data_IF_635598807086
#
_entry.id   IF_635598807086
#
_cell.length_a   1.000
_cell.length_b   1.000
_cell.length_c   1.000
_cell.angle_alpha   90.00
_cell.angle_beta   90.00
_cell.angle_gamma   90.00
#
_symmetry.space_group_name_H-M   'P 1'
#
loop_
_entity.id
_entity.type
_entity.pdbx_description
1 polymer ?
#
# COMPACT_ATOMS: atom_id res chain seq x y z
N UNK A 1 -9.43 -61.71 18.95
CA UNK A 1 -9.04 -62.98 19.91
C UNK A 1 -7.71 -63.42 19.21
N UNK A 2 -6.47 -62.99 20.18
CA UNK A 2 -5.04 -63.80 20.24
C UNK A 2 -4.50 -63.64 19.45
N UNK A 3 -3.03 -63.25 19.61
CA UNK A 3 -2.34 -63.07 20.48
C UNK A 3 -0.98 -62.83 20.43
N UNK A 4 -0.44 -61.82 21.17
CA UNK A 4 1.00 -61.56 21.82
C UNK A 4 2.59 -62.07 21.12
N UNK A 5 3.03 -60.70 20.70
CA UNK A 5 5.12 -61.24 21.23
C UNK A 5 5.57 -61.31 20.43
N UNK A 6 6.50 -59.92 19.90
CA UNK A 6 7.93 -60.06 20.67
C UNK A 6 8.86 -58.95 20.03
N UNK A 7 9.06 -58.05 20.85
CA UNK A 7 10.35 -56.75 21.05
C UNK A 7 11.88 -57.48 19.94
N UNK A 8 12.53 -57.11 19.30
CA UNK A 8 13.25 -57.02 19.23
C UNK A 8 13.94 -55.87 18.45
N UNK A 9 15.11 -55.27 18.97
CA UNK A 9 15.68 -53.75 18.74
C UNK A 9 16.63 -54.35 17.59
N UNK A 10 16.75 -53.98 16.15
CA UNK A 10 17.71 -53.99 15.34
C UNK A 10 17.57 -52.66 14.76
N UNK A 11 18.53 -51.67 15.20
CA UNK A 11 18.85 -50.51 14.35
C UNK A 11 20.08 -50.68 12.98
N UNK A 12 19.61 -51.12 11.88
CA UNK A 12 20.24 -51.17 10.70
C UNK A 12 21.12 -50.07 10.39
N UNK A 13 22.34 -49.51 10.97
CA UNK A 13 22.86 -48.06 9.51
C UNK A 13 23.27 -48.40 8.45
N UNK A 14 22.39 -48.13 7.32
CA UNK A 14 22.91 -48.35 6.27
C UNK A 14 23.64 -46.68 5.84
N UNK A 15 25.04 -47.11 5.72
CA UNK A 15 26.05 -46.39 5.15
C UNK A 15 26.16 -46.01 3.73
N UNK A 16 25.48 -44.28 3.49
CA UNK A 16 26.00 -43.93 1.98
C UNK A 16 27.34 -43.62 2.10
N UNK A 17 27.85 -44.09 1.76
CA UNK A 17 28.87 -42.67 1.30
C UNK A 17 29.15 -42.31 -0.11
N UNK A 18 29.57 -40.63 0.04
CA UNK A 18 29.33 -39.71 -0.20
C UNK A 18 30.89 -39.46 -0.50
N UNK A 19 31.46 -39.45 -1.27
CA UNK A 19 32.80 -38.58 -0.96
C UNK A 19 32.88 -37.57 -1.91
N UNK A 20 33.47 -36.82 -1.39
CA UNK A 20 33.70 -35.29 -1.07
C UNK A 20 34.77 -34.73 -0.18
N UNK A 21 36.12 -34.26 -0.70
CA UNK A 21 36.97 -34.16 -0.28
C UNK A 21 37.22 -33.39 1.00
N UNK A 22 38.04 -33.86 2.14
CA UNK A 22 38.20 -33.74 3.67
C UNK A 22 39.36 -32.63 3.73
N UNK A 23 39.00 -31.36 3.49
CA UNK A 23 39.34 -30.54 4.72
C UNK A 23 38.52 -30.48 5.47
N UNK A 24 37.44 -31.03 5.95
CA UNK A 24 36.66 -31.09 7.10
C UNK A 24 37.34 -30.47 8.55
N UNK A 25 37.10 -29.58 9.20
CA UNK A 25 38.02 -29.53 10.54
C UNK A 25 37.05 -30.77 10.99
N UNK A 26 38.57 -31.96 11.52
CA UNK A 26 38.54 -33.01 12.15
C UNK A 26 37.88 -33.18 13.53
N UNK A 27 37.04 -32.51 14.07
CA UNK A 27 36.05 -32.56 14.96
C UNK A 27 35.87 -34.60 15.66
N UNK A 28 37.18 -34.85 16.37
CA UNK A 28 36.54 -35.43 17.47
C UNK A 28 35.78 -35.50 18.51
N UNK A 29 34.63 -35.58 18.49
CA UNK A 29 33.80 -35.74 19.60
C UNK A 29 34.27 -37.11 20.36
N UNK A 30 35.19 -36.62 21.38
CA UNK A 30 35.73 -37.64 22.69
C UNK A 30 34.56 -36.77 23.23
N UNK A 31 33.98 -37.41 24.42
CA UNK A 31 32.71 -37.01 24.86
C UNK A 31 33.41 -36.46 26.16
N UNK A 32 33.05 -35.08 25.96
CA UNK A 32 33.50 -34.41 27.49
C UNK A 32 32.52 -34.54 28.25
N UNK A 33 33.31 -34.38 29.90
CA UNK A 33 32.08 -34.56 31.25
C UNK A 33 31.84 -33.19 30.91
N UNK A 34 30.55 -33.15 32.29
CA UNK A 34 30.46 -31.18 32.60
C UNK A 34 31.12 -30.17 32.73
N UNK A 35 31.99 -30.65 33.34
CA UNK A 35 33.53 -29.85 34.11
C UNK A 35 34.05 -29.10 33.22
N UNK A 36 34.71 -29.75 31.96
CA UNK A 36 35.18 -29.54 31.09
C UNK A 36 34.13 -28.81 29.70
N UNK A 37 32.70 -29.16 29.55
CA UNK A 37 32.39 -28.19 28.20
C UNK A 37 32.11 -26.66 30.01
N UNK A 38 32.34 -26.78 30.71
CA UNK A 38 31.64 -25.78 31.40
C UNK A 38 33.11 -24.28 31.34
N UNK A 39 34.17 -25.30 31.08
CA UNK A 39 35.59 -24.79 30.94
C UNK A 39 35.65 -24.09 29.65
N UNK A 40 35.05 -24.74 28.53
CA UNK A 40 35.10 -24.09 27.28
C UNK A 40 33.91 -23.14 27.19
N UNK A 41 32.90 -22.90 27.93
CA UNK A 41 32.28 -21.80 27.70
C UNK A 41 32.89 -20.91 28.26
N UNK A 42 33.75 -20.90 29.54
CA UNK A 42 33.99 -19.49 30.25
C UNK A 42 35.25 -19.07 29.45
N UNK A 43 35.95 -20.17 28.49
CA UNK A 43 36.78 -19.28 27.42
C UNK A 43 36.53 -18.36 26.43
N UNK A 44 35.01 -19.29 25.92
CA UNK A 44 34.08 -18.67 24.59
C UNK A 44 33.80 -17.35 25.40
N UNK A 45 33.12 -17.11 26.28
CA UNK A 45 32.06 -16.15 26.93
C UNK A 45 33.17 -15.03 27.25
N UNK A 46 33.93 -15.21 27.34
CA UNK A 46 35.24 -14.04 28.55
C UNK A 46 36.06 -13.42 27.35
N UNK A 47 36.43 -14.43 25.78
CA UNK A 47 36.89 -14.04 24.46
C UNK A 47 35.94 -12.90 24.01
N UNK A 48 34.79 -13.57 23.30
CA UNK A 48 33.95 -12.63 23.26
C UNK A 48 33.24 -10.99 23.77
N UNK A 49 33.60 -11.47 25.28
CA UNK A 49 33.30 -10.18 25.95
C UNK A 49 34.16 -9.43 25.67
N UNK A 50 35.27 -9.66 25.61
CA UNK A 50 37.15 -8.54 25.21
C UNK A 50 36.84 -8.65 24.03
N UNK A 51 35.80 -9.15 22.95
CA UNK A 51 36.29 -8.70 21.40
C UNK A 51 37.34 -9.71 21.05
N UNK A 52 37.76 -10.66 21.46
CA UNK A 52 38.86 -11.26 21.07
C UNK A 52 38.41 -12.81 20.49
N UNK A 53 38.20 -11.83 19.13
CA UNK A 53 37.51 -12.44 17.86
C UNK A 53 38.35 -13.13 17.12
N UNK A 54 38.78 -14.36 17.09
CA UNK A 54 39.64 -15.23 16.45
C UNK A 54 39.09 -16.85 16.27
N UNK A 55 39.80 -17.49 15.52
CA UNK A 55 39.62 -18.92 15.32
C UNK A 55 39.28 -19.92 16.91
N UNK A 56 40.55 -19.95 17.22
CA UNK A 56 40.43 -20.47 18.62
C UNK A 56 39.02 -20.28 19.79
N UNK A 57 38.70 -18.92 19.35
CA UNK A 57 37.17 -18.57 19.55
C UNK A 57 36.24 -19.20 19.34
N UNK A 58 36.06 -19.66 17.80
CA UNK A 58 34.80 -19.97 17.65
C UNK A 58 35.55 -21.52 17.76
N UNK A 59 36.21 -22.12 18.03
CA UNK A 59 37.09 -23.76 18.21
C UNK A 59 36.20 -23.94 19.82
N UNK A 60 36.24 -22.91 20.63
CA UNK A 60 35.91 -22.84 22.11
C UNK A 60 34.30 -22.38 22.06
N UNK A 61 33.72 -22.16 21.35
CA UNK A 61 32.13 -21.89 21.07
C UNK A 61 31.21 -23.07 20.57
N UNK A 62 32.05 -23.87 19.63
CA UNK A 62 32.22 -25.10 19.24
C UNK A 62 31.81 -26.49 20.29
N UNK A 63 33.12 -26.53 20.67
CA UNK A 63 33.46 -27.14 21.79
C UNK A 63 32.03 -27.27 22.89
N UNK A 64 31.34 -26.22 23.02
CA UNK A 64 30.05 -26.80 23.87
C UNK A 64 29.42 -26.55 23.11
N UNK A 65 28.73 -26.73 22.05
CA UNK A 65 27.58 -26.49 21.55
C UNK A 65 27.77 -28.36 21.06
N UNK A 66 28.70 -29.00 20.56
CA UNK A 66 28.66 -30.13 19.97
C UNK A 66 28.74 -31.28 21.52
N UNK A 67 28.99 -30.72 22.28
CA UNK A 67 28.89 -31.94 23.68
C UNK A 67 27.61 -31.46 24.53
N UNK A 68 27.07 -30.13 24.40
CA UNK A 68 25.91 -30.13 25.27
C UNK A 68 25.11 -28.78 24.10
N UNK A 69 23.91 -28.92 23.31
CA UNK A 69 23.52 -28.51 22.45
C UNK A 69 22.57 -27.65 22.87
N UNK A 70 21.81 -28.28 23.93
CA UNK A 70 21.04 -27.61 25.26
C UNK A 70 21.78 -26.62 26.03
N UNK A 71 22.78 -26.13 25.51
CA UNK A 71 23.88 -25.72 26.88
C UNK A 71 22.90 -24.98 27.72
N UNK A 72 22.60 -25.12 29.06
CA UNK A 72 21.93 -24.24 30.16
C UNK A 72 20.99 -23.57 29.49
N UNK A 73 19.96 -24.72 28.92
CA UNK A 73 19.05 -24.44 28.06
C UNK A 73 18.84 -22.97 26.75
N UNK A 74 19.46 -21.81 27.09
CA UNK A 74 20.07 -21.00 25.80
C UNK A 74 21.26 -20.00 26.32
N UNK A 75 21.45 -20.20 27.51
CA UNK A 75 21.97 -19.17 28.32
C UNK A 75 22.82 -17.84 27.23
N UNK A 76 22.72 -17.24 26.72
CA UNK A 76 21.68 -16.36 26.52
C UNK A 76 21.97 -16.32 25.00
N UNK A 77 21.77 -17.04 23.98
CA UNK A 77 21.91 -17.21 22.19
C UNK A 77 23.10 -17.33 22.07
N UNK A 78 23.91 -18.93 22.66
CA UNK A 78 25.11 -18.52 22.39
C UNK A 78 25.53 -19.06 20.86
N UNK A 79 24.47 -19.77 20.35
CA UNK A 79 24.47 -20.13 18.49
C UNK A 79 24.69 -18.66 18.17
N UNK A 80 23.87 -17.66 18.62
CA UNK A 80 24.10 -16.09 17.80
C UNK A 80 25.00 -15.09 18.06
N UNK A 81 25.70 -15.75 19.17
CA UNK A 81 27.43 -15.55 19.65
C UNK A 81 28.37 -15.82 18.70
N UNK A 82 28.25 -17.16 18.80
CA UNK A 82 29.24 -17.85 17.39
C UNK A 82 29.04 -17.33 16.04
N UNK A 83 28.07 -17.10 15.60
CA UNK A 83 27.83 -16.30 14.88
C UNK A 83 27.96 -15.15 14.51
N UNK A 84 28.21 -14.70 15.18
CA UNK A 84 28.86 -13.06 15.38
C UNK A 84 30.46 -13.19 15.35
N UNK A 85 31.23 -14.64 16.27
CA UNK A 85 32.16 -14.01 15.89
C UNK A 85 33.00 -15.06 14.65
N UNK A 86 32.37 -15.43 13.48
CA UNK A 86 32.43 -16.46 12.01
C UNK A 86 32.41 -14.87 11.40
N UNK A 87 31.48 -13.95 11.55
CA UNK A 87 31.04 -12.76 11.06
C UNK A 87 32.68 -12.09 11.27
N UNK A 88 32.95 -11.83 11.99
CA UNK A 88 34.13 -10.57 12.46
C UNK A 88 35.26 -11.07 12.10
N UNK A 89 35.75 -12.88 12.19
CA UNK A 89 36.63 -12.94 11.65
C UNK A 89 37.00 -13.25 10.41
N UNK A 90 35.55 -13.52 9.19
CA UNK A 90 35.43 -13.48 8.28
C UNK A 90 36.33 -12.14 7.60
N UNK A 91 35.51 -11.07 8.51
CA UNK A 91 35.22 -10.14 7.57
C UNK A 91 36.73 -8.87 7.87
N UNK A 92 37.43 -9.32 9.01
CA UNK A 92 38.84 -9.10 8.93
C UNK A 92 40.18 -9.05 8.27
N UNK A 93 40.37 -7.52 8.31
CA UNK A 93 41.25 -7.84 7.08
C UNK A 93 42.58 -8.29 6.40
N UNK A 94 42.89 -8.63 8.04
CA UNK A 94 43.48 -10.40 7.96
C UNK A 94 43.25 -11.87 7.46
N UNK A 95 42.15 -11.97 7.40
CA UNK A 95 41.34 -13.09 7.22
C UNK A 95 42.30 -13.46 6.03
N UNK A 96 42.83 -14.95 5.98
CA UNK A 96 43.06 -15.34 4.29
C UNK A 96 41.86 -15.89 3.34
N UNK A 97 42.09 -16.21 2.01
CA UNK A 97 40.51 -16.77 1.34
C UNK A 97 40.85 -18.26 1.71
N UNK A 98 41.62 -18.68 2.24
CA UNK A 98 41.32 -19.97 2.25
C UNK A 98 40.82 -20.37 3.94
N UNK A 99 40.83 -19.26 4.80
CA UNK A 99 40.17 -19.39 6.01
C UNK A 99 39.03 -18.62 5.97
N UNK A 100 38.57 -17.73 4.94
CA UNK A 100 37.01 -17.22 4.56
C UNK A 100 36.24 -18.75 3.89
N UNK A 101 37.16 -19.71 3.29
CA UNK A 101 36.30 -20.85 3.21
C UNK A 101 35.79 -21.95 4.18
N UNK A 102 36.72 -21.76 5.06
CA UNK A 102 36.28 -22.72 5.92
C UNK A 102 35.63 -21.89 6.91
N UNK A 103 35.47 -20.61 7.01
CA UNK A 103 34.83 -19.50 7.94
C UNK A 103 33.04 -19.72 7.57
N UNK A 104 32.81 -19.60 6.03
CA UNK A 104 31.25 -20.40 4.82
C UNK A 104 30.91 -21.36 5.43
N UNK A 105 31.60 -22.45 5.60
CA UNK A 105 31.21 -24.24 5.51
C UNK A 105 31.00 -24.19 7.18
N UNK A 106 31.97 -23.36 8.01
CA UNK A 106 31.69 -23.74 9.58
C UNK A 106 30.08 -22.47 10.22
N UNK A 107 29.84 -21.49 9.61
CA UNK A 107 28.97 -21.06 9.42
C UNK A 107 27.35 -21.24 8.85
N UNK A 108 27.22 -22.41 7.92
CA UNK A 108 26.24 -22.96 7.51
C UNK A 108 26.10 -24.10 8.18
N UNK A 109 27.01 -24.89 8.63
CA UNK A 109 26.64 -25.70 9.67
C UNK A 109 26.59 -25.35 10.93
N UNK A 110 26.88 -24.34 11.62
CA UNK A 110 26.28 -23.55 12.74
C UNK A 110 24.73 -23.07 12.83
N UNK A 111 24.03 -22.61 11.77
CA UNK A 111 23.28 -22.58 11.26
C UNK A 111 22.10 -23.57 11.08
N UNK A 112 22.62 -24.70 10.92
CA UNK A 112 21.89 -26.20 10.78
C UNK A 112 21.59 -26.35 11.86
N UNK A 113 22.67 -26.10 13.14
CA UNK A 113 22.24 -26.77 14.58
C UNK A 113 21.46 -25.50 14.87
N UNK A 114 21.74 -24.03 14.86
CA UNK A 114 20.98 -22.92 15.40
C UNK A 114 19.24 -23.17 14.94
N UNK A 115 19.14 -23.62 13.75
CA UNK A 115 17.43 -23.58 13.35
C UNK A 115 17.32 -24.66 14.31
N UNK A 116 17.29 -26.20 14.49
CA UNK A 116 17.24 -27.47 15.64
C UNK A 116 17.41 -26.81 17.31
N UNK A 117 17.86 -25.92 17.78
CA UNK A 117 18.44 -25.59 18.63
C UNK A 117 18.20 -24.01 19.27
N UNK A 118 18.25 -23.35 18.55
CA UNK A 118 17.88 -22.16 18.84
C UNK A 118 16.79 -21.20 18.04
N UNK A 119 15.38 -22.00 18.63
CA UNK A 119 14.47 -22.09 17.85
C UNK A 119 13.55 -20.25 17.45
N UNK A 120 14.33 -19.38 18.54
CA UNK A 120 13.67 -18.23 18.62
C UNK A 120 14.18 -17.40 17.44
N UNK A 121 15.35 -17.63 16.68
CA UNK A 121 16.07 -17.16 15.61
C UNK A 121 16.23 -18.00 14.20
N UNK A 122 15.57 -19.21 14.37
CA UNK A 122 15.55 -20.06 13.29
C UNK A 122 15.66 -19.33 11.98
N UNK A 123 14.41 -18.67 12.07
CA UNK A 123 13.93 -18.49 10.59
C UNK A 123 15.12 -16.97 10.25
N UNK A 124 15.63 -16.28 11.40
CA UNK A 124 16.87 -15.48 10.98
C UNK A 124 18.19 -16.70 10.24
N UNK A 125 18.31 -17.64 11.09
CA UNK A 125 19.57 -18.35 10.77
C UNK A 125 19.33 -18.94 9.41
N UNK A 126 17.57 -19.48 8.99
CA UNK A 126 17.42 -19.63 7.52
C UNK A 126 18.21 -18.54 6.15
N UNK A 127 17.55 -17.31 6.32
CA UNK A 127 18.00 -16.62 5.23
C UNK A 127 19.34 -16.39 5.46
N UNK A 128 19.68 -16.05 6.59
CA UNK A 128 21.09 -16.32 6.70
C UNK A 128 21.81 -17.23 5.87
N UNK A 129 21.74 -18.51 5.95
CA UNK A 129 21.96 -19.14 4.92
C UNK A 129 22.18 -18.76 3.38
N UNK A 130 20.91 -17.96 2.89
CA UNK A 130 20.96 -17.29 1.33
C UNK A 130 22.18 -16.36 1.73
N UNK A 131 22.30 -15.77 2.83
CA UNK A 131 23.34 -14.54 2.48
C UNK A 131 24.87 -15.58 2.41
N UNK A 132 24.83 -16.18 3.32
CA UNK A 132 26.39 -17.08 3.16
C UNK A 132 26.63 -17.77 1.91
N UNK A 133 25.86 -18.26 1.21
CA UNK A 133 26.01 -18.90 0.17
C UNK A 133 26.11 -18.05 -0.69
N UNK A 134 25.10 -16.93 -0.92
CA UNK A 134 25.77 -15.61 -2.15
C UNK A 134 27.29 -14.76 -1.65
N UNK A 135 26.79 -14.16 -0.54
CA UNK A 135 28.16 -13.72 -0.45
C UNK A 135 29.82 -13.82 0.42
N UNK A 136 29.16 -15.17 0.73
CA UNK A 136 30.75 -16.01 1.11
C UNK A 136 31.32 -17.30 0.43
N UNK A 137 30.36 -17.61 -0.71
CA UNK A 137 30.52 -19.28 -1.08
C UNK A 137 30.20 -18.77 -2.71
N UNK A 138 30.03 -17.74 -2.60
CA UNK A 138 29.76 -17.74 -4.63
C UNK A 138 28.85 -18.44 -5.60
N UNK A 139 27.77 -19.43 -4.54
CA UNK A 139 27.69 -20.74 -4.87
C UNK A 139 25.94 -19.99 -6.00
N UNK A 140 25.66 -21.22 -6.75
CA UNK A 140 25.00 -20.71 -7.66
C UNK A 140 23.82 -19.78 -7.01
N UNK A 141 23.27 -18.84 -7.82
CA UNK A 141 22.29 -17.71 -7.53
C UNK A 141 20.93 -18.51 -6.71
N UNK A 142 20.31 -19.66 -7.64
CA UNK A 142 19.08 -20.36 -7.78
C UNK A 142 19.59 -20.87 -5.86
N UNK A 143 20.75 -21.28 -5.23
CA UNK A 143 20.78 -22.37 -3.64
C UNK A 143 20.31 -21.01 -3.14
N UNK A 144 21.06 -19.56 -3.31
CA UNK A 144 20.74 -18.69 -2.37
C UNK A 144 19.59 -18.35 -2.36
N UNK A 145 18.89 -18.30 -3.46
CA UNK A 145 17.32 -17.80 -3.46
C UNK A 145 16.29 -18.68 -2.82
N UNK A 146 16.85 -19.86 -3.29
CA UNK A 146 15.87 -21.22 -2.40
C UNK A 146 16.42 -21.18 -0.78
N UNK A 147 17.04 -20.82 -0.41
CA UNK A 147 17.63 -20.35 1.04
C UNK A 147 16.84 -19.39 1.72
N UNK A 148 16.72 -18.05 1.12
CA UNK A 148 16.17 -17.37 1.28
C UNK A 148 14.34 -16.91 1.42
N UNK A 149 14.12 -17.52 0.46
CA UNK A 149 12.65 -18.28 0.18
C UNK A 149 12.26 -19.00 1.26
N UNK A 150 12.76 -20.34 1.23
CA UNK A 150 12.34 -21.53 2.24
C UNK A 150 12.36 -20.52 4.05
N UNK A 151 13.29 -19.54 3.98
CA UNK A 151 13.31 -19.04 5.29
C UNK A 151 12.18 -17.86 5.75
N UNK A 152 11.83 -17.00 4.65
CA UNK A 152 10.54 -16.26 4.50
C UNK A 152 8.95 -16.50 4.28
N UNK A 153 9.36 -18.47 4.02
CA UNK A 153 8.19 -19.10 3.59
C UNK A 153 7.82 -19.98 5.37
N UNK A 154 8.97 -20.08 6.25
CA UNK A 154 8.80 -20.67 7.08
C UNK A 154 7.55 -20.29 8.32
N UNK A 155 7.21 -19.09 7.81
CA UNK A 155 6.62 -17.99 8.81
C UNK A 155 7.36 -17.70 10.25
N UNK A 156 8.54 -17.96 10.58
CA UNK A 156 8.98 -17.84 11.44
C UNK A 156 9.86 -16.04 11.52
N UNK A 157 10.06 -15.60 12.97
CA UNK A 157 10.76 -14.74 12.84
C UNK A 157 11.87 -14.05 12.74
N UNK A 158 12.06 -13.60 11.38
CA UNK A 158 13.49 -13.23 10.83
C UNK A 158 13.89 -11.75 11.40
N UNK A 159 14.63 -11.78 12.10
CA UNK A 159 15.68 -10.30 12.88
C UNK A 159 15.89 -9.39 11.46
N UNK A 160 15.94 -8.46 10.97
CA UNK A 160 16.28 -8.05 10.07
C UNK A 160 15.87 -7.57 8.82
N UNK A 161 14.51 -8.17 9.04
CA UNK A 161 13.80 -8.40 8.06
C UNK A 161 14.16 -7.59 6.58
N UNK A 162 14.20 -6.28 6.49
CA UNK A 162 13.64 -5.50 6.05
C UNK A 162 15.52 -5.55 4.90
N UNK A 163 16.38 -6.25 5.86
CA UNK A 163 17.72 -5.73 5.42
C UNK A 163 17.60 -7.50 4.40
N UNK A 164 17.37 -8.79 4.94
CA UNK A 164 17.25 -9.76 4.08
C UNK A 164 15.89 -9.75 3.23
N UNK A 165 15.26 -8.82 3.12
CA UNK A 165 13.83 -8.99 2.10
C UNK A 165 15.01 -8.31 0.71
N UNK A 166 15.36 -7.10 1.05
CA UNK A 166 16.15 -6.04 0.11
C UNK A 166 17.31 -7.14 -0.35
N UNK A 167 17.96 -7.84 0.05
CA UNK A 167 19.58 -8.68 -0.36
C UNK A 167 18.28 -9.43 -0.80
N UNK A 168 17.48 -10.43 -0.85
CA UNK A 168 16.43 -11.12 -1.94
C UNK A 168 15.98 -10.18 -3.20
N UNK A 169 15.35 -9.15 -3.04
CA UNK A 169 14.87 -8.09 -3.80
C UNK A 169 15.97 -8.11 -4.56
N UNK A 170 17.00 -7.59 -4.50
CA UNK A 170 18.56 -7.49 -5.42
C UNK A 170 18.79 -8.90 -6.34
N UNK A 171 18.93 -9.65 -5.41
CA UNK A 171 19.12 -11.05 -6.25
C UNK A 171 18.14 -11.52 -7.26
N UNK A 172 16.51 -11.48 -7.03
CA UNK A 172 15.96 -11.50 -7.99
C UNK A 172 15.78 -10.43 -9.31
N UNK A 173 16.16 -9.03 -8.65
CA UNK A 173 16.65 -7.81 -9.68
C UNK A 173 18.04 -8.08 -10.65
N UNK A 174 19.18 -8.83 -9.92
CA UNK A 174 20.16 -8.84 -10.74
C UNK A 174 19.67 -9.81 -11.54
N UNK A 175 19.01 -11.11 -11.44
CA UNK A 175 19.24 -12.36 -12.08
C UNK A 175 17.74 -12.49 -13.15
N UNK A 176 17.25 -11.61 -12.76
CA UNK A 176 15.70 -11.83 -13.46
C UNK A 176 15.94 -12.06 -15.28
N UNK A 177 15.49 -12.61 -15.85
CA UNK A 177 15.00 -13.00 -17.34
C UNK A 177 14.14 -13.17 -18.02
N UNK A 178 13.46 -13.71 -18.83
CA UNK A 178 12.33 -13.57 -19.81
C UNK A 178 11.31 -15.18 -19.31
N UNK A 179 12.51 -15.97 -18.72
CA UNK A 179 12.22 -17.38 -18.81
C UNK A 179 11.98 -17.62 -17.37
N UNK A 180 11.68 -16.60 -16.18
CA UNK A 180 11.81 -16.63 -14.80
C UNK A 180 10.56 -15.64 -14.36
N UNK A 181 9.98 -15.66 -13.54
CA UNK A 181 9.04 -14.61 -12.47
C UNK A 181 9.83 -13.96 -11.35
N UNK A 182 11.52 -13.65 -11.53
CA UNK A 182 11.98 -12.51 -10.85
C UNK A 182 11.55 -11.32 -11.05
N UNK A 183 11.58 -10.57 -11.86
CA UNK A 183 10.69 -9.71 -12.38
C UNK A 183 9.94 -9.50 -11.25
N UNK A 184 9.14 -10.50 -11.28
CA UNK A 184 7.34 -10.12 -10.61
C UNK A 184 7.80 -10.45 -9.14
N UNK A 185 8.60 -11.28 -8.63
CA UNK A 185 9.39 -11.64 -7.17
C UNK A 185 9.70 -10.44 -6.72
N UNK A 186 10.71 -9.99 -7.53
CA UNK A 186 11.57 -8.46 -7.18
C UNK A 186 10.43 -7.49 -6.75
N UNK A 187 9.06 -7.29 -7.69
CA UNK A 187 8.59 -6.18 -7.42
C UNK A 187 7.70 -6.70 -6.25
N UNK A 188 7.02 -7.91 -6.18
CA UNK A 188 6.29 -8.42 -4.81
C UNK A 188 7.16 -7.59 -3.33
N UNK A 189 8.50 -8.03 -3.45
CA UNK A 189 9.63 -8.11 -2.35
C UNK A 189 9.43 -6.11 -2.18
N UNK A 190 9.61 -5.37 -3.62
CA UNK A 190 9.85 -3.89 -2.96
C UNK A 190 8.62 -3.27 -2.63
N UNK A 191 7.58 -3.92 -3.17
CA UNK A 191 6.11 -3.11 -2.81
C UNK A 191 6.28 -3.58 -1.00
N UNK A 192 6.57 -4.83 -0.45
CA UNK A 192 6.31 -5.24 1.07
C UNK A 192 7.63 -4.09 1.69
N UNK A 193 8.45 -4.07 0.89
CA UNK A 193 9.51 -3.30 1.86
C UNK A 193 8.65 -1.66 1.90
N UNK A 194 8.11 -1.01 0.55
CA UNK A 194 7.71 0.10 0.76
C UNK A 194 6.45 0.21 1.34
N UNK A 195 5.57 -1.03 2.06
CA UNK A 195 4.99 -0.66 3.42
C UNK A 195 5.80 -1.34 4.40
N UNK A 196 6.51 -1.30 4.46
CA UNK A 196 7.23 -1.62 5.62
C UNK A 196 8.04 -0.58 6.13
N UNK A 197 8.24 0.27 4.98
CA UNK A 197 9.20 1.68 5.12
C UNK A 197 8.64 2.75 4.48
N UNK A 198 7.50 3.39 4.75
CA UNK A 198 6.64 4.01 3.43
C UNK A 198 7.68 5.50 3.23
N UNK A 199 8.11 5.66 4.39
CA UNK A 199 9.40 7.27 4.02
C UNK A 199 10.81 6.57 3.67
N UNK A 200 10.78 5.66 2.85
CA UNK A 200 12.18 5.33 2.12
C UNK A 200 11.93 5.36 0.94
N UNK A 201 12.22 6.57 0.13
CA UNK A 201 12.04 6.90 -0.84
C UNK A 201 12.80 5.98 -2.11
N UNK A 202 13.83 4.81 -1.44
CA UNK A 202 14.43 4.15 -2.22
C UNK A 202 12.99 2.77 -2.96
N UNK A 203 12.36 2.46 -1.84
CA UNK A 203 11.96 1.20 -1.83
C UNK A 203 10.22 1.52 -3.36
N UNK A 204 10.15 2.92 -3.09
CA UNK A 204 9.60 3.35 -4.23
C UNK A 204 10.30 3.34 -5.48
N UNK A 205 11.10 3.94 -5.66
CA UNK A 205 12.23 3.88 -6.86
C UNK A 205 12.64 2.82 -7.44
N UNK A 206 12.66 1.44 -6.45
CA UNK A 206 12.99 0.37 -6.93
C UNK A 206 11.75 -0.10 -7.86
N UNK A 207 10.48 -0.39 -7.23
CA UNK A 207 9.24 -0.03 -7.57
C UNK A 207 9.22 0.02 -9.44
N UNK A 208 9.52 1.62 -9.71
CA UNK A 208 9.13 2.63 -10.44
C UNK A 208 10.21 2.34 -11.45
N UNK A 209 11.48 1.88 -11.03
CA UNK A 209 12.57 0.91 -12.19
C UNK A 209 11.97 -0.11 -12.70
N UNK A 210 11.48 -1.19 -11.65
CA UNK A 210 10.91 -2.40 -11.93
C UNK A 210 10.08 -2.56 -13.15
N UNK A 211 8.95 -1.56 -12.72
CA UNK A 211 8.15 -1.61 -13.45
C UNK A 211 8.06 -0.66 -14.83
N UNK A 212 9.25 -0.17 -14.84
CA UNK A 212 9.43 0.30 -16.07
C UNK A 212 7.86 1.54 -16.30
N UNK A 213 6.86 1.19 -16.84
CA UNK A 213 5.59 2.36 -17.04
C UNK A 213 4.97 1.98 -15.35
N UNK A 214 3.58 3.07 -15.88
CA UNK A 214 2.12 2.67 -14.88
C UNK A 214 1.50 1.36 -15.36
N UNK A 215 1.74 1.17 -16.67
CA UNK A 215 1.18 0.12 -17.21
C UNK A 215 1.01 -1.13 -16.88
N UNK A 216 2.13 -1.59 -16.98
CA UNK A 216 3.07 -3.04 -16.14
C UNK A 216 2.83 -3.12 -15.03
N UNK A 217 2.65 -1.94 -14.17
CA UNK A 217 2.49 -1.71 -12.43
C UNK A 217 1.27 -2.63 -12.30
N UNK A 218 0.63 -1.78 -13.09
CA UNK A 218 -1.46 -2.50 -13.23
C UNK A 218 -1.04 -3.85 -13.50
N UNK A 219 -0.76 -4.24 -14.49
CA UNK A 219 -0.97 -5.63 -14.89
C UNK A 219 -0.22 -6.59 -13.92
N UNK A 220 0.95 -6.29 -13.22
CA UNK A 220 1.94 -6.52 -11.96
C UNK A 220 1.01 -6.81 -11.08
N UNK A 221 0.09 -5.32 -10.72
CA UNK A 221 -0.95 -5.65 -9.37
C UNK A 221 -2.31 -6.70 -9.70
N UNK A 222 -2.59 -6.81 -10.93
CA UNK A 222 -3.97 -7.52 -11.41
C UNK A 222 -3.55 -9.08 -11.09
N UNK A 223 -2.30 -9.16 -11.42
CA UNK A 223 -1.54 -10.89 -11.39
C UNK A 223 -1.96 -10.98 -10.03
N UNK A 224 -1.10 -10.22 -9.22
CA UNK A 224 -0.54 -10.49 -7.84
C UNK A 224 -1.97 -10.61 -7.56
N UNK A 225 -3.07 -10.20 -7.35
CA UNK A 225 -4.01 -10.10 -6.76
C UNK A 225 -5.05 -11.27 -6.88
N UNK A 226 -5.21 -11.51 -8.32
CA UNK A 226 -5.55 -12.71 -9.04
C UNK A 226 -5.34 -14.19 -8.37
N UNK A 227 -3.98 -14.27 -8.33
CA UNK A 227 -3.19 -15.47 -7.43
C UNK A 227 -3.59 -15.42 -6.01
N UNK A 228 -4.51 -14.68 -5.34
CA UNK A 228 -4.84 -14.56 -3.86
C UNK A 228 -6.15 -13.36 -4.03
N UNK A 229 -7.24 -13.92 -4.48
CA UNK A 229 -8.15 -13.23 -4.93
C UNK A 229 -9.01 -12.62 -3.56
N UNK A 230 -8.94 -13.45 -2.60
CA UNK A 230 -9.38 -12.98 -1.20
C UNK A 230 -8.48 -11.44 -0.45
N UNK A 231 -7.47 -11.57 -0.86
CA UNK A 231 -6.05 -10.08 -0.62
C UNK A 231 -7.34 -9.04 -0.90
N UNK A 232 -7.55 -8.39 0.38
CA UNK A 232 -7.84 -6.92 0.26
C UNK A 232 -6.66 -5.94 0.17
N UNK A 233 -5.42 -6.09 0.86
CA UNK A 233 -4.41 -5.44 0.24
C UNK A 233 -4.08 -5.38 -1.04
N UNK A 234 -3.91 -6.55 -1.51
CA UNK A 234 -3.70 -6.31 -3.35
C UNK A 234 -4.59 -6.17 -4.40
N UNK A 235 -5.78 -6.43 -3.52
CA UNK A 235 -6.92 -5.94 -3.94
C UNK A 235 -7.00 -3.99 -4.44
N UNK A 236 -6.49 -3.16 -3.21
CA UNK A 236 -6.78 -2.35 -3.10
C UNK A 236 -5.41 -1.75 -3.89
N UNK A 237 -4.03 -2.32 -3.82
CA UNK A 237 -3.02 -2.10 -5.12
C UNK A 237 -3.56 -2.00 -6.20
N UNK A 238 -4.21 -3.21 -6.28
CA UNK A 238 -4.52 -3.15 -8.04
C UNK A 238 -5.47 -1.85 -8.53
N UNK A 239 -6.46 -2.04 -7.68
CA UNK A 239 -7.56 -0.64 -7.94
C UNK A 239 -6.97 0.96 -7.85
N UNK A 240 -6.02 0.86 -7.13
CA UNK A 240 -5.12 1.81 -7.42
C UNK A 240 -3.69 2.12 -8.52
N UNK A 241 -3.65 1.27 -9.02
CA UNK A 241 -2.57 1.32 -9.94
C UNK A 241 -3.55 1.22 -11.45
N UNK A 242 -4.72 0.51 -11.85
CA UNK A 242 -6.07 1.06 -12.11
C UNK A 242 -6.13 2.34 -12.15
N UNK A 243 -6.19 3.07 -11.14
CA UNK A 243 -6.21 4.45 -11.11
C UNK A 243 -5.34 5.51 -11.64
N UNK A 244 -4.25 4.90 -11.38
CA UNK A 244 -2.74 5.78 -12.21
C UNK A 244 -3.04 6.03 -13.74
N UNK A 245 -3.74 4.64 -14.52
CA UNK A 245 -3.01 4.69 -15.90
C UNK A 245 -4.80 5.40 -15.95
N UNK A 246 -5.52 5.77 -15.39
CA UNK A 246 -6.95 6.21 -15.50
C UNK A 246 -8.01 4.65 -16.42
N UNK A 247 -7.47 3.78 -16.08
CA UNK A 247 -8.29 2.29 -16.34
C UNK A 247 -9.18 2.01 -15.26
N UNK A 248 -10.42 2.74 -15.14
CA UNK A 248 -11.40 2.83 -14.42
C UNK A 248 -12.49 1.88 -14.15
N UNK A 249 -12.51 1.03 -15.42
CA UNK A 249 -13.39 0.00 -15.58
C UNK A 249 -12.18 -1.09 -15.14
N UNK A 250 -11.22 -1.50 -15.16
CA UNK A 250 -10.54 -2.62 -14.69
C UNK A 250 -10.57 -2.08 -13.18
N UNK A 251 -10.48 -1.14 -12.53
CA UNK A 251 -10.96 -0.71 -10.98
C UNK A 251 -12.08 -1.12 -10.55
N UNK A 252 -12.89 -1.49 -11.14
CA UNK A 252 -14.26 -1.99 -10.73
C UNK A 252 -14.26 -2.93 -10.28
N UNK A 253 -13.53 -4.52 -10.66
CA UNK A 253 -13.79 -5.35 -9.94
C UNK A 253 -13.11 -5.67 -8.36
N UNK A 254 -11.95 -4.77 -8.01
CA UNK A 254 -11.51 -4.95 -6.81
C UNK A 254 -11.95 -4.34 -6.05
N UNK A 255 -12.79 -3.08 -6.47
CA UNK A 255 -13.19 -2.06 -6.06
C UNK A 255 -14.70 -2.54 -5.24
N UNK A 256 -15.25 -3.26 -5.52
CA UNK A 256 -16.24 -4.17 -5.38
C UNK A 256 -16.54 -4.92 -4.54
N UNK A 257 -15.28 -5.97 -4.58
CA UNK A 257 -14.65 -6.90 -3.68
C UNK A 257 -14.33 -6.60 -2.15
N UNK A 258 -13.62 -4.98 -2.40
CA UNK A 258 -13.30 -4.33 -1.50
C UNK A 258 -14.74 -4.08 -0.72
N UNK A 259 -15.74 -3.38 -0.78
CA UNK A 259 -16.77 -2.75 -0.33
C UNK A 259 -17.61 -4.11 -0.10
N UNK A 260 -17.60 -5.08 -0.43
CA UNK A 260 -18.01 -6.20 0.23
C UNK A 260 -17.79 -6.86 1.09
N UNK A 261 -16.02 -6.96 1.29
CA UNK A 261 -15.65 -7.28 2.65
C UNK A 261 -15.83 -6.30 3.87
N UNK A 262 -15.41 -5.16 3.29
CA UNK A 262 -15.52 -3.74 4.47
C UNK A 262 -16.23 -2.72 3.85
N UNK A 263 -17.71 -2.50 4.04
CA UNK A 263 -18.69 -1.85 3.94
C UNK A 263 -18.39 -0.37 4.02
N UNK A 264 -17.80 -0.13 5.35
CA UNK A 264 -17.71 1.08 6.00
C UNK A 264 -16.51 1.90 5.78
N UNK A 265 -15.89 1.42 4.64
CA UNK A 265 -14.31 1.79 4.46
C UNK A 265 -15.06 3.01 3.55
N UNK A 266 -15.02 3.89 4.01
CA UNK A 266 -15.00 5.38 3.15
C UNK A 266 -14.43 5.45 1.78
N UNK A 267 -13.00 5.32 2.25
CA UNK A 267 -11.72 5.18 0.65
C UNK A 267 -12.58 4.65 -0.79
N UNK A 268 -12.93 3.39 -0.46
CA UNK A 268 -13.49 2.57 -1.38
C UNK A 268 -14.46 2.97 -2.12
N UNK A 269 -15.86 3.45 -1.71
CA UNK A 269 -16.63 4.08 -1.92
C UNK A 269 -16.40 5.37 -3.08
N UNK A 270 -15.66 6.40 -2.16
CA UNK A 270 -15.32 7.46 -3.07
C UNK A 270 -14.28 7.21 -4.52
N UNK A 271 -13.57 6.12 -4.28
CA UNK A 271 -12.70 5.75 -5.87
C UNK A 271 -13.74 4.67 -6.49
N UNK A 272 -14.72 3.72 -6.32
CA UNK A 272 -15.66 3.17 -7.19
C UNK A 272 -16.82 4.33 -7.57
N UNK A 273 -17.40 5.13 -6.86
CA UNK A 273 -18.14 6.74 -7.72
C UNK A 273 -17.51 7.32 -8.52
N UNK A 274 -16.10 7.32 -8.54
CA UNK A 274 -15.08 8.36 -9.43
C UNK A 274 -15.01 7.22 -10.36
N UNK A 275 -14.83 5.92 -10.07
CA UNK A 275 -14.90 4.88 -11.32
C UNK A 275 -15.93 4.68 -11.88
N UNK A 276 -17.12 4.71 -11.65
CA UNK A 276 -18.36 4.82 -12.34
C UNK A 276 -18.67 6.06 -13.12
N UNK A 277 -18.37 7.12 -12.46
CA UNK A 277 -18.40 8.17 -13.22
C UNK A 277 -17.46 8.31 -14.25
N UNK A 278 -16.39 7.63 -14.41
CA UNK A 278 -15.67 7.96 -15.44
C UNK A 278 -15.60 6.99 -16.82
N UNK A 279 -16.38 5.79 -16.06
CA UNK A 279 -17.31 4.75 -17.32
C UNK A 279 -18.74 5.10 -17.63
N UNK A 280 -18.89 6.10 -17.54
CA UNK A 280 -20.24 6.65 -17.55
C UNK A 280 -21.23 5.76 -17.41
N UNK A 281 -20.89 5.31 -16.17
CA UNK A 281 -21.91 4.38 -15.21
C UNK A 281 -22.91 5.18 -14.32
N UNK A 282 -23.38 6.57 -14.79
CA UNK A 282 -23.84 7.43 -14.02
C UNK A 282 -25.14 6.82 -12.74
N UNK A 283 -25.35 6.15 -13.17
CA UNK A 283 -26.64 5.46 -11.84
C UNK A 283 -25.92 4.81 -10.80
N UNK A 284 -24.99 4.24 -11.03
CA UNK A 284 -24.05 3.55 -10.19
C UNK A 284 -23.05 4.48 -9.19
N UNK A 285 -23.01 5.64 -9.79
CA UNK A 285 -22.44 6.66 -9.09
C UNK A 285 -22.82 7.41 -8.62
N UNK A 286 -24.11 7.42 -9.12
CA UNK A 286 -25.40 8.36 -7.91
C UNK A 286 -25.55 7.68 -6.67
N UNK A 287 -25.74 6.17 -6.85
CA UNK A 287 -25.92 5.19 -5.57
C UNK A 287 -24.90 5.31 -4.90
N UNK A 288 -23.65 4.55 -5.46
CA UNK A 288 -22.26 4.91 -4.69
C UNK A 288 -21.89 6.55 -3.65
N UNK A 289 -22.85 7.56 -4.28
CA UNK A 289 -22.62 8.73 -3.74
C UNK A 289 -23.46 9.06 -2.79
N UNK A 290 -24.65 8.39 -2.46
CA UNK A 290 -25.57 8.29 -1.62
C UNK A 290 -24.74 7.54 -0.55
N UNK A 291 -24.48 6.82 -0.68
CA UNK A 291 -23.59 5.19 0.48
C UNK A 291 -22.70 6.49 0.95
N UNK A 292 -21.87 7.38 0.37
CA UNK A 292 -20.98 8.15 1.03
C UNK A 292 -21.58 8.89 1.80
N UNK A 293 -22.57 9.36 1.78
CA UNK A 293 -23.65 10.94 2.54
C UNK A 293 -24.48 9.88 3.60
N UNK A 294 -24.42 8.63 3.74
CA UNK A 294 -24.67 7.66 4.49
C UNK A 294 -24.00 7.36 5.42
N UNK A 295 -22.48 7.51 5.27
CA UNK A 295 -21.42 6.64 6.12
C UNK A 295 -20.87 7.81 6.33
N UNK A 296 -21.06 9.17 5.85
CA UNK A 296 -20.44 10.58 5.91
C UNK A 296 -21.19 11.55 5.69
N UNK A 297 -22.48 11.85 6.29
CA UNK A 297 -23.62 13.18 6.41
C UNK A 297 -23.02 14.56 6.47
N UNK A 298 -21.54 14.37 6.38
CA UNK A 298 -20.75 15.98 7.06
C UNK A 298 -19.92 16.16 5.66
N UNK A 299 -20.08 15.35 5.01
CA UNK A 299 -19.30 15.08 3.43
C UNK A 299 -19.98 15.97 2.94
N UNK A 300 -18.99 17.26 2.77
CA UNK A 300 -19.34 18.39 1.79
C UNK A 300 -19.65 17.82 0.10
N UNK A 301 -18.42 17.15 0.37
CA UNK A 301 -18.02 16.95 -1.81
C UNK A 301 -18.83 15.81 -2.09
N UNK A 302 -19.50 15.03 -0.96
CA UNK A 302 -20.07 13.69 -1.41
C UNK A 302 -21.50 14.16 -2.10
N UNK A 303 -21.75 15.39 -1.88
CA UNK A 303 -23.55 16.15 -2.17
C UNK A 303 -22.96 16.92 -3.51
N UNK A 304 -21.77 17.49 -3.27
CA UNK A 304 -21.65 18.07 -4.50
C UNK A 304 -21.12 17.80 -5.82
N UNK A 305 -20.56 16.63 -5.52
CA UNK A 305 -20.04 15.59 -7.01
C UNK A 305 -21.79 14.65 -7.04
N UNK A 306 -22.60 15.11 -6.02
CA UNK A 306 -24.14 14.13 -6.40
C UNK A 306 -24.21 15.45 -7.01
N UNK A 307 -24.98 16.55 -7.27
CA UNK A 307 -25.21 17.69 -8.14
C UNK A 307 -24.84 17.59 -9.31
N UNK A 308 -23.25 17.38 -9.05
CA UNK A 308 -22.83 17.47 -10.67
C UNK A 308 -23.43 16.27 -11.47
N UNK A 309 -23.33 15.12 -10.84
CA UNK A 309 -24.31 14.41 -11.84
C UNK A 309 -25.67 14.33 -12.14
N UNK A 310 -26.50 15.00 -11.32
CA UNK A 310 -27.98 15.21 -11.16
C UNK A 310 -27.48 16.47 -12.55
N UNK A 311 -26.61 17.45 -12.44
CA UNK A 311 -26.51 18.58 -13.32
C UNK A 311 -26.20 18.25 -14.98
N UNK A 312 -25.65 17.10 -15.49
CA UNK A 312 -24.87 16.38 -16.48
C UNK A 312 -26.27 15.89 -16.48
N UNK A 313 -27.00 14.40 -16.26
CA UNK A 313 -28.26 13.90 -16.47
C UNK A 313 -29.21 15.33 -16.54
N UNK A 314 -29.17 16.81 -16.89
CA UNK A 314 -30.11 17.43 -17.06
C UNK A 314 -31.06 17.72 -15.92
N UNK A 315 -31.15 17.01 -15.00
CA UNK A 315 -31.94 17.04 -13.60
C UNK A 315 -31.88 18.05 -12.59
N UNK A 316 -32.18 19.11 -13.13
CA UNK A 316 -31.19 21.03 -12.64
C UNK A 316 -32.10 21.03 -11.46
N UNK A 317 -33.41 20.71 -11.03
CA UNK A 317 -34.01 20.85 -9.90
C UNK A 317 -33.48 19.65 -8.69
N UNK A 318 -32.52 18.99 -8.87
CA UNK A 318 -32.24 17.78 -8.36
C UNK A 318 -31.06 18.09 -7.63
N UNK A 319 -29.70 18.62 -8.83
CA UNK A 319 -28.75 19.19 -8.92
C UNK A 319 -28.24 20.47 -7.79
N UNK A 320 -29.74 21.40 -8.25
CA UNK A 320 -29.67 22.60 -6.98
C UNK A 320 -29.82 22.15 -5.63
N UNK A 321 -31.00 20.92 -5.34
CA UNK A 321 -31.04 20.81 -4.16
C UNK A 321 -29.73 19.98 -3.39
N UNK A 322 -29.27 19.28 -4.13
CA UNK A 322 -27.49 19.24 -3.67
C UNK A 322 -26.71 19.77 -3.14
N UNK A 323 -26.74 20.73 -4.53
CA UNK A 323 -25.51 22.00 -4.47
C UNK A 323 -25.98 23.06 -3.20
N UNK A 324 -27.22 23.14 -2.49
CA UNK A 324 -27.71 23.82 -1.37
C UNK A 324 -27.32 23.01 -0.37
N UNK A 325 -27.54 21.43 0.09
CA UNK A 325 -26.95 20.85 0.50
C UNK A 325 -25.23 21.34 0.86
N UNK A 326 -25.07 20.86 0.21
CA UNK A 326 -23.01 21.20 -0.15
C UNK A 326 -22.79 22.34 0.82
N UNK A 327 -23.54 23.81 0.15
CA UNK A 327 -23.65 24.72 0.68
C UNK A 327 -23.96 24.99 2.41
N UNK A 328 -24.75 24.34 2.76
CA UNK A 328 -25.12 24.47 4.15
C UNK A 328 -24.40 23.20 4.68
N UNK A 329 -23.81 22.44 4.52
CA UNK A 329 -22.88 21.59 4.61
C UNK A 329 -21.49 22.70 5.63
N UNK A 330 -21.36 23.44 4.42
CA UNK A 330 -19.73 23.71 4.40
C UNK A 330 -20.53 25.72 3.94
N UNK A 331 -20.97 26.32 5.35
CA UNK A 331 -20.87 27.37 4.89
C UNK A 331 -19.79 28.28 4.10
N UNK A 332 -19.26 28.48 4.12
CA UNK A 332 -17.66 29.22 4.00
C UNK A 332 -17.41 28.69 2.45
N UNK A 333 -17.91 27.54 1.95
CA UNK A 333 -17.49 26.91 0.60
C UNK A 333 -18.53 27.95 -0.83
N UNK A 334 -18.09 28.85 -1.26
CA UNK A 334 -18.85 29.25 -2.16
C UNK A 334 -19.26 28.67 -3.89
N UNK A 335 -18.66 28.00 -3.87
CA UNK A 335 -18.67 27.06 -5.51
C UNK A 335 -20.09 26.13 -5.48
N UNK A 336 -20.40 25.79 -4.37
CA UNK A 336 -22.10 25.14 -4.51
C UNK A 336 -22.97 26.27 -5.52
N UNK A 337 -22.87 27.44 -4.90
CA UNK A 337 -23.59 28.90 -4.82
C UNK A 337 -22.89 29.11 -6.72
N UNK A 338 -21.86 28.96 -6.49
CA UNK A 338 -21.35 29.62 -7.70
C UNK A 338 -21.86 28.81 -8.96
N UNK A 339 -21.82 27.42 -8.80
CA UNK A 339 -22.39 26.67 -9.84
C UNK A 339 -23.86 26.92 -10.04
N UNK A 340 -24.60 27.25 -9.07
CA UNK A 340 -26.14 27.41 -8.62
C UNK A 340 -26.71 28.49 -9.39
N UNK A 341 -25.94 29.80 -9.45
CA UNK A 341 -25.77 30.70 -10.46
C UNK A 341 -25.43 30.50 -11.76
N UNK A 342 -24.39 29.72 -12.13
CA UNK A 342 -24.20 29.36 -13.79
C UNK A 342 -25.41 28.60 -14.23
N UNK A 343 -25.98 28.04 -13.65
CA UNK A 343 -27.22 27.26 -13.76
C UNK A 343 -28.78 27.82 -14.46
N UNK A 344 -28.70 29.31 -13.58
CA UNK A 344 -29.52 30.24 -14.17
C UNK A 344 -29.16 30.69 -15.33
N UNK A 345 -27.31 31.40 -15.35
CA UNK A 345 -27.46 31.79 -16.29
C UNK A 345 -27.52 31.46 -17.53
N UNK A 346 -27.07 29.77 -17.40
CA UNK A 346 -27.15 29.00 -18.97
C UNK A 346 -28.77 29.16 -19.50
N UNK A 347 -29.24 28.62 -18.19
CA UNK A 347 -31.02 28.51 -18.77
C UNK A 347 -31.76 29.64 -19.36
N UNK A 348 -31.31 31.16 -18.76
CA UNK A 348 -31.66 32.17 -19.30
C UNK A 348 -30.84 32.13 -20.76
N UNK A 349 -29.77 32.07 -20.94
CA UNK A 349 -29.00 32.02 -22.08
C UNK A 349 -30.01 30.72 -22.72
N UNK A 350 -30.27 29.76 -22.83
CA UNK A 350 -30.73 28.69 -23.95
C UNK A 350 -32.35 28.88 -23.91
N UNK A 351 -33.08 29.85 -23.13
CA UNK A 351 -34.66 29.98 -23.73
C UNK A 351 -34.77 31.11 -24.54
N UNK A 352 -34.28 32.45 -24.04
CA UNK A 352 -34.79 33.92 -24.91
C UNK A 352 -34.11 34.79 -24.15
N UNK A 353 -34.62 36.02 -24.61
CA UNK A 353 -34.23 37.45 -23.96
C UNK A 353 -35.40 38.28 -23.81
N UNK A 354 -36.04 37.58 -23.03
CA UNK A 354 -37.40 38.28 -22.81
C UNK A 354 -37.90 38.70 -21.15
N UNK A 355 -39.00 39.07 -20.90
CA UNK A 355 -38.73 39.34 -19.57
C UNK A 355 -38.34 39.06 -18.30
N UNK A 356 -38.97 37.55 -18.91
CA UNK A 356 -38.65 36.70 -17.60
C UNK A 356 -37.82 35.96 -17.28
N UNK A 357 -36.57 36.12 -18.81
CA UNK A 357 -35.11 35.71 -19.23
C UNK A 357 -34.58 36.44 -18.38
N UNK A 358 -34.77 37.79 -18.75
CA UNK A 358 -34.06 38.83 -17.93
C UNK A 358 -34.51 38.49 -16.43
N UNK A 359 -35.56 38.31 -16.07
CA UNK A 359 -35.82 38.06 -14.44
C UNK A 359 -34.72 36.67 -14.01
N UNK A 360 -34.65 35.76 -15.07
CA UNK A 360 -33.58 34.75 -14.33
C UNK A 360 -32.15 35.13 -14.48
N UNK A 361 -31.68 36.07 -15.51
CA UNK A 361 -30.52 36.76 -15.24
C UNK A 361 -30.47 37.42 -14.01
N UNK A 362 -31.35 37.97 -13.56
CA UNK A 362 -31.58 39.05 -11.89
C UNK A 362 -31.09 37.64 -11.23
N UNK A 363 -32.35 36.70 -11.02
CA UNK A 363 -31.71 35.79 -10.19
C UNK A 363 -29.94 35.14 -9.82
N UNK A 364 -29.85 35.05 -11.64
CA UNK A 364 -28.37 34.44 -11.92
C UNK A 364 -27.19 35.56 -10.95
N UNK A 365 -27.35 37.21 -10.95
CA UNK A 365 -26.42 37.78 -10.50
C UNK A 365 -27.05 38.25 -8.88
N UNK A 366 -28.40 37.92 -8.63
CA UNK A 366 -28.47 38.04 -7.30
C UNK A 366 -27.50 36.94 -6.08
N UNK A 367 -27.65 35.55 -7.16
CA UNK A 367 -26.99 34.29 -6.50
C UNK A 367 -25.31 34.82 -6.39
N UNK A 368 -24.56 35.23 -7.78
CA UNK A 368 -23.41 35.85 -7.94
C UNK A 368 -22.84 36.53 -6.95
N UNK A 369 -23.95 37.84 -6.77
CA UNK A 369 -23.62 38.88 -5.43
C UNK A 369 -23.44 38.36 -4.19
N UNK A 370 -24.40 37.18 -3.75
CA UNK A 370 -23.99 36.79 -2.37
C UNK A 370 -22.89 35.50 -2.68
N UNK A 371 -22.18 34.96 -3.56
CA UNK A 371 -20.83 34.53 -4.04
C UNK A 371 -19.64 35.57 -3.33
N UNK A 372 -19.96 36.05 -3.62
CA UNK A 372 -19.32 37.68 -4.19
C UNK A 372 -18.93 38.18 -3.00
N UNK A 373 -19.88 38.14 -2.11
CA UNK A 373 -20.08 38.65 -0.32
C UNK A 373 -19.04 37.83 0.39
N UNK A 374 -19.52 36.68 0.04
CA UNK A 374 -18.62 35.33 1.15
C UNK A 374 -17.29 35.49 0.69
N UNK A 375 -16.58 36.32 0.19
CA UNK A 375 -15.20 36.20 -0.04
C UNK A 375 -14.68 34.78 -0.32
N UNK A 376 -15.32 34.10 -0.48
CA UNK A 376 -14.68 32.79 -1.27
C UNK A 376 -13.93 32.65 -2.15
N UNK A 377 -13.40 31.64 -2.99
CA UNK A 377 -12.16 31.14 -3.82
C UNK A 377 -12.83 31.59 -4.73
N UNK A 378 -14.13 31.72 -5.48
CA UNK A 378 -15.15 31.98 -6.17
C UNK A 378 -15.49 34.11 -6.41
N UNK A 379 -15.34 34.31 -5.62
CA UNK A 379 -15.78 35.85 -5.40
C UNK A 379 -15.51 37.05 -6.38
N UNK A 380 -14.33 36.64 -6.65
CA UNK A 380 -13.60 37.60 -7.34
C UNK A 380 -14.62 37.03 -9.24
N UNK A 381 -14.56 35.84 -9.64
CA UNK A 381 -14.87 35.44 -10.65
C UNK A 381 -16.64 35.89 -10.70
N UNK A 382 -17.59 35.40 -9.39
CA UNK A 382 -18.75 36.20 -9.51
C UNK A 382 -18.90 37.41 -9.55
N UNK A 383 -18.29 38.43 -9.16
CA UNK A 383 -18.30 39.28 -9.05
C UNK A 383 -17.49 39.53 -10.64
N UNK A 384 -17.05 39.63 -11.53
CA UNK A 384 -16.98 39.79 -13.14
C UNK A 384 -18.24 38.98 -13.32
N UNK A 385 -19.07 37.92 -13.26
CA UNK A 385 -20.22 37.79 -13.80
C UNK A 385 -21.01 38.45 -13.81
N UNK A 386 -21.30 39.42 -12.25
CA UNK A 386 -22.25 40.21 -11.98
C UNK A 386 -21.95 41.25 -13.20
N UNK A 387 -20.50 42.20 -12.99
CA UNK A 387 -20.06 42.87 -13.64
C UNK A 387 -20.83 42.91 -15.68
N UNK A 388 -20.78 41.41 -15.94
CA UNK A 388 -20.68 41.18 -17.05
C UNK A 388 -22.38 40.86 -17.85
N UNK A 389 -22.60 40.36 -16.81
CA UNK A 389 -24.42 40.30 -16.57
C UNK A 389 -25.31 41.85 -16.56
N UNK A 390 -24.54 42.69 -16.23
CA UNK A 390 -25.32 44.27 -15.87
C UNK A 390 -26.73 44.70 -16.93
N UNK A 391 -25.90 44.35 -18.07
CA UNK A 391 -26.83 44.46 -19.08
C UNK A 391 -27.99 43.66 -19.47
N UNK A 392 -28.14 42.65 -18.92
CA UNK A 392 -28.57 41.52 -19.07
C UNK A 392 -30.30 41.33 -18.11
N UNK A 393 -30.08 41.89 -17.51
CA UNK A 393 -31.59 41.91 -16.10
C UNK A 393 -32.10 42.98 -16.29
N UNK A 394 -33.59 42.86 -15.70
CA UNK A 394 -34.40 43.65 -16.13
C UNK A 394 -34.35 44.95 -15.95
N UNK A 395 -34.68 46.11 -16.79
CA UNK A 395 -34.28 47.79 -16.74
C UNK A 395 -35.63 47.91 -15.52
N UNK A 396 -35.46 49.31 -15.06
CA UNK A 396 -36.77 49.64 -14.21
C UNK A 396 -37.79 50.06 -15.59
N UNK A 397 -37.54 50.56 -16.70
CA UNK A 397 -38.78 50.52 -18.21
C UNK A 397 -39.61 49.20 -17.94
N UNK A 398 -38.86 48.12 -18.33
CA UNK A 398 -39.39 46.81 -18.16
C UNK A 398 -40.50 46.81 -16.82
N UNK A 399 -39.87 46.84 -16.14
CA UNK A 399 -40.55 46.89 -15.07
C UNK A 399 -42.11 47.95 -14.85
N UNK A 400 -41.77 49.01 -14.99
CA UNK A 400 -42.65 50.26 -15.42
C UNK A 400 -43.78 49.69 -16.45
N UNK A 401 -43.28 49.29 -17.83
CA UNK A 401 -44.21 48.98 -18.52
C UNK A 401 -45.16 47.22 -18.04
N UNK A 402 -44.58 47.32 -17.58
CA UNK A 402 -45.65 45.82 -16.77
C UNK A 402 -46.45 46.16 -15.39
N UNK A 403 -46.31 47.54 -15.00
CA UNK A 403 -46.90 48.03 -13.66
C UNK A 403 -46.20 47.60 -12.16
N UNK A 404 -45.34 46.71 -12.43
CA UNK A 404 -44.68 45.87 -11.28
C UNK A 404 -44.15 47.20 -10.52
N UNK A 405 -44.05 46.90 -9.04
CA UNK A 405 -43.33 48.54 -8.01
C UNK A 405 -42.61 47.55 -7.21
N UNK A 406 -41.86 48.64 -6.80
CA UNK A 406 -40.64 48.42 -5.76
C UNK A 406 -41.00 47.25 -4.57
N UNK A 407 -40.32 46.30 -4.20
CA UNK A 407 -41.09 44.56 -3.48
C UNK A 407 -41.66 43.98 -3.91
N UNK A 408 -42.34 44.60 -5.25
CA UNK A 408 -42.93 43.38 -5.86
C UNK A 408 -42.17 41.97 -5.81
N UNK A 409 -42.98 40.82 -5.60
CA UNK A 409 -42.20 39.35 -5.88
C UNK A 409 -42.40 38.83 -7.44
N UNK A 410 -41.53 38.45 -8.08
CA UNK A 410 -42.37 37.64 -9.41
C UNK A 410 -41.45 36.21 -9.58
N UNK A 411 -42.30 35.42 -9.18
CA UNK A 411 -42.26 33.98 -9.42
C UNK A 411 -41.48 33.83 -10.75
N UNK A 412 -40.59 33.07 -10.61
CA UNK A 412 -39.44 32.49 -12.03
C UNK A 412 -40.07 30.86 -12.60
N UNK A 413 -41.23 31.11 -13.36
CA UNK A 413 -41.89 29.74 -14.08
C UNK A 413 -42.01 29.80 -15.55
N UNK A 414 -42.29 28.52 -15.62
CA UNK A 414 -42.67 28.60 -17.27
C UNK A 414 -41.82 27.43 -17.83
N UNK A 415 -41.73 26.76 -18.79
CA UNK A 415 -41.49 25.52 -19.50
C UNK A 415 -39.97 25.74 -19.29
N UNK A 416 -39.05 26.81 -19.49
CA UNK A 416 -37.49 26.80 -19.31
C UNK A 416 -37.18 26.79 -17.90
N UNK A 417 -38.05 27.26 -17.05
CA UNK A 417 -37.85 27.91 -15.47
C UNK A 417 -38.30 26.71 -14.38
N UNK A 418 -39.14 26.33 -14.62
CA UNK A 418 -40.31 25.66 -13.95
C UNK A 418 -39.20 24.50 -12.73
N UNK A 419 -38.16 24.08 -13.11
CA UNK A 419 -37.12 23.69 -12.25
C UNK A 419 -36.29 24.58 -11.10
N UNK A 420 -36.21 26.20 -11.19
CA UNK A 420 -36.14 26.85 -10.67
C UNK A 420 -36.45 26.87 -9.24
N UNK A 421 -38.14 27.00 -9.37
CA UNK A 421 -38.64 27.32 -8.07
C UNK A 421 -38.26 28.21 -7.07
N UNK A 422 -37.45 29.29 -7.39
CA UNK A 422 -37.23 30.52 -6.67
C UNK A 422 -37.99 31.78 -7.62
N UNK A 423 -37.69 33.00 -6.18
CA UNK A 423 -38.44 34.41 -6.74
C UNK A 423 -37.22 35.26 -6.98
N UNK A 424 -37.22 36.22 -7.47
CA UNK A 424 -36.62 37.22 -7.72
C UNK A 424 -37.50 38.75 -6.93
N UNK A 425 -37.19 39.82 -6.21
CA UNK A 425 -37.83 41.30 -6.05
C UNK A 425 -37.51 42.46 -6.52
N UNK A 426 -38.38 42.72 -7.07
CA UNK A 426 -38.48 43.98 -8.01
C UNK A 426 -37.42 45.11 -7.32
N UNK A 427 -36.56 45.71 -7.79
CA UNK A 427 -35.90 47.15 -6.84
C UNK A 427 -35.19 47.93 -8.43
N UNK A 428 -36.56 49.20 -7.92
CA UNK A 428 -36.79 50.14 -8.75
C UNK A 428 -35.71 51.18 -8.48
#
# INVERSE_FOLDING_TARGET
MNLLKKILFLTLFVTFTISAGQNSFRVVADSLDASKVMVEASLFFEAYKNKQYEMWTIEKGFNVINNDPNFQNNKYTIYRKIDKVIFEVYHDSSTTDEVKAVLADTALYLYDLGIKYDQEYAGTYMVKKGYVLNEWKSAPVEESIAAYEEGFASGLEVINEVYYLDKLGSLYKENMNDDNDYKMKALDIYLKLSDLEPDNARWANEVTQLAEDEQQLKEFMQKAWYADKENTEKAWKYARACKKVDDYESALEPLKFLIEKNPEVINYWNEIARAYQKNDQTDKAVESYKELINLQPDNRDSYFNLALLYKDMGQLSVARSYLQKAAKVSPGWDYPLYIEAGLYEQAARDCGFEFEDKCVYQLAVDTYRQVSRMGGEHASQAADRVNALSNSVPTKEDFFFRKLKDGDVIKIEGKCYDWIGKSITVSL
#
